data_IF_889492076495
#
_entry.id   IF_889492076495
#
_cell.length_a   1.000
_cell.length_b   1.000
_cell.length_c   1.000
_cell.angle_alpha   90.00
_cell.angle_beta   90.00
_cell.angle_gamma   90.00
#
_symmetry.space_group_name_H-M   'P 1'
#
loop_
_entity.id
_entity.type
_entity.pdbx_description
1 polymer ?
#
# COMPACT_ATOMS: atom_id res chain seq x y z
N UNK A 1 -4.75 -29.65 7.84
CA UNK A 1 -4.08 -30.81 9.21
C UNK A 1 -3.12 -29.56 9.43
N UNK A 2 -2.37 -29.55 10.72
CA UNK A 2 -1.39 -28.38 11.31
C UNK A 2 -0.31 -29.65 11.65
N UNK A 3 0.61 -29.16 11.43
CA UNK A 3 1.31 -29.42 11.49
C UNK A 3 2.84 -28.66 12.65
N UNK A 4 3.48 -29.27 13.53
CA UNK A 4 3.80 -29.00 14.58
C UNK A 4 5.44 -28.12 13.77
N UNK A 5 5.56 -27.03 14.23
CA UNK A 5 7.29 -26.72 13.73
C UNK A 5 7.60 -25.58 14.87
N UNK A 6 9.27 -26.01 15.26
CA UNK A 6 9.92 -25.25 16.04
C UNK A 6 10.52 -24.33 15.25
N UNK A 7 10.59 -23.19 15.92
CA UNK A 7 11.64 -22.15 15.13
C UNK A 7 11.95 -21.18 16.24
N UNK A 8 13.77 -21.14 15.88
CA UNK A 8 14.25 -20.12 16.89
C UNK A 8 14.25 -18.48 16.50
N UNK A 9 14.10 -17.90 17.54
CA UNK A 9 14.24 -16.38 16.79
C UNK A 9 15.08 -15.97 17.79
N UNK A 10 15.56 -14.96 17.45
CA UNK A 10 16.59 -13.76 17.99
C UNK A 10 15.51 -13.26 19.51
N UNK A 11 15.95 -13.38 20.43
CA UNK A 11 15.28 -12.81 21.90
C UNK A 11 14.60 -11.46 21.44
N UNK A 12 15.24 -10.83 20.89
CA UNK A 12 14.59 -9.68 20.47
C UNK A 12 13.40 -9.49 19.69
N UNK A 13 13.42 -10.35 18.31
CA UNK A 13 12.04 -10.54 17.72
C UNK A 13 11.12 -11.39 18.40
N UNK A 14 11.49 -12.35 19.28
CA UNK A 14 10.56 -13.25 20.16
C UNK A 14 10.04 -12.44 21.32
N UNK A 15 10.54 -11.48 21.53
CA UNK A 15 9.59 -9.90 23.43
C UNK A 15 8.85 -9.06 21.97
N UNK A 16 9.28 -8.53 20.72
CA UNK A 16 8.49 -7.95 19.98
C UNK A 16 7.31 -8.56 19.22
N UNK A 17 7.17 -9.69 18.93
CA UNK A 17 6.36 -10.79 18.51
C UNK A 17 5.50 -11.04 19.35
N UNK A 18 5.90 -11.10 20.68
CA UNK A 18 4.93 -11.28 22.09
C UNK A 18 4.02 -10.12 22.48
N UNK A 19 4.21 -9.04 22.38
CA UNK A 19 4.17 -7.97 22.64
C UNK A 19 3.02 -7.58 21.39
N UNK A 20 3.43 -7.83 20.55
CA UNK A 20 2.35 -7.37 19.38
C UNK A 20 1.08 -8.62 18.91
N UNK A 21 1.54 -9.56 19.79
CA UNK A 21 0.38 -10.98 19.79
C UNK A 21 -0.40 -10.11 21.06
N UNK A 22 -0.08 -10.05 22.35
CA UNK A 22 -0.84 -9.32 23.21
C UNK A 22 -1.52 -7.55 23.07
N UNK A 23 -0.87 -6.73 21.78
CA UNK A 23 -1.84 -5.99 21.46
C UNK A 23 -2.94 -6.39 20.85
N UNK A 24 -2.78 -7.43 20.26
CA UNK A 24 -3.96 -8.04 19.17
C UNK A 24 -5.05 -8.95 19.86
N UNK A 25 -4.61 -9.34 21.39
CA UNK A 25 -5.17 -10.06 21.93
C UNK A 25 -5.29 -11.68 21.50
N UNK A 26 -4.17 -12.37 20.85
CA UNK A 26 -3.79 -12.93 20.45
C UNK A 26 -2.45 -13.92 20.81
N UNK A 27 -2.41 -15.22 20.62
CA UNK A 27 -1.20 -16.20 20.70
C UNK A 27 -0.19 -16.17 20.21
N UNK A 28 1.03 -16.02 20.51
CA UNK A 28 2.28 -15.78 19.63
C UNK A 28 2.39 -16.79 18.73
N UNK A 29 1.76 -18.32 18.82
CA UNK A 29 1.59 -18.92 17.52
C UNK A 29 0.68 -18.61 16.62
N UNK A 30 -0.64 -17.76 17.03
CA UNK A 30 -1.24 -17.26 16.06
C UNK A 30 -1.06 -16.54 14.77
N UNK A 31 -0.41 -14.88 16.13
CA UNK A 31 0.07 -13.78 15.32
C UNK A 31 1.62 -14.66 14.51
N UNK A 32 2.57 -16.00 14.38
CA UNK A 32 3.15 -16.18 13.26
C UNK A 32 2.37 -16.68 12.61
N UNK A 33 1.76 -17.57 12.69
CA UNK A 33 0.30 -17.85 11.42
C UNK A 33 -0.54 -17.15 10.61
N UNK A 34 -0.34 -16.00 11.23
CA UNK A 34 -1.10 -14.96 10.67
C UNK A 34 -0.10 -14.29 9.67
N UNK A 35 1.15 -14.27 10.24
CA UNK A 35 2.47 -14.11 9.36
C UNK A 35 2.32 -14.39 7.88
N UNK A 36 2.72 -15.66 7.99
CA UNK A 36 2.87 -17.03 7.76
C UNK A 36 1.78 -16.91 6.49
N UNK A 37 0.52 -16.78 6.80
CA UNK A 37 -0.62 -17.02 5.57
C UNK A 37 -0.78 -15.49 5.06
N UNK A 38 -0.53 -14.24 5.46
CA UNK A 38 -0.68 -13.14 4.43
C UNK A 38 0.42 -12.59 3.65
N UNK A 39 1.88 -13.53 3.99
CA UNK A 39 2.99 -14.04 3.35
C UNK A 39 2.36 -14.57 2.01
N UNK A 40 2.18 -15.95 2.16
CA UNK A 40 1.80 -17.34 1.60
C UNK A 40 0.56 -16.82 0.48
N UNK A 41 -0.36 -15.81 1.29
CA UNK A 41 -1.58 -15.30 -0.09
C UNK A 41 -0.88 -14.71 -0.92
N UNK A 42 0.40 -13.77 -1.26
CA UNK A 42 0.53 -13.56 -1.80
C UNK A 42 -0.36 -11.64 -1.78
N UNK A 43 0.43 -10.81 -1.48
CA UNK A 43 -0.31 -9.63 -2.02
C UNK A 43 -0.62 -9.38 -3.03
N UNK A 44 -2.20 -9.71 -2.97
CA UNK A 44 -3.11 -9.08 -4.32
C UNK A 44 -3.31 -8.01 -3.65
N UNK A 45 -1.89 -6.90 -3.77
CA UNK A 45 -2.34 -5.41 -3.75
C UNK A 45 -1.49 -5.56 -5.20
N UNK A 46 -2.12 -5.74 -6.41
CA UNK A 46 -1.84 -4.33 -7.38
C UNK A 46 -1.88 -2.95 -6.52
N UNK A 47 -0.73 -2.67 -6.30
CA UNK A 47 -0.80 -1.30 -5.87
C UNK A 47 -1.68 -0.50 -5.13
N UNK A 48 -2.19 -0.82 -4.08
CA UNK A 48 -3.08 0.34 -4.22
C UNK A 48 -2.34 1.79 -3.39
N UNK A 49 -2.32 2.56 -4.93
CA UNK A 49 -1.27 3.82 -4.80
C UNK A 49 -1.51 4.54 -3.78
N UNK A 50 -2.79 4.58 -3.07
CA UNK A 50 -3.53 5.27 -1.88
C UNK A 50 -2.49 4.99 -0.57
N UNK A 51 -1.94 4.25 -0.32
CA UNK A 51 -1.06 3.58 0.56
C UNK A 51 0.02 4.14 0.51
N UNK A 52 0.71 4.97 -0.10
CA UNK A 52 1.79 5.59 -0.80
C UNK A 52 1.46 7.34 -0.79
N UNK A 53 0.57 7.55 -0.33
CA UNK A 53 -0.02 9.50 -0.96
C UNK A 53 -0.62 9.48 0.76
N UNK A 54 -1.34 8.68 1.81
CA UNK A 54 -1.74 8.69 3.03
C UNK A 54 -0.78 10.05 3.93
N UNK A 55 0.20 10.10 3.55
CA UNK A 55 1.42 11.12 4.31
C UNK A 55 1.52 12.58 3.87
N UNK A 56 0.85 13.14 3.13
CA UNK A 56 0.45 14.39 2.99
C UNK A 56 -0.73 14.93 2.98
N UNK A 57 -1.62 14.99 4.52
CA UNK A 57 -2.63 15.74 4.11
C UNK A 57 -2.25 17.41 3.87
N UNK A 58 -2.17 18.08 2.32
CA UNK A 58 -2.14 19.03 2.24
C UNK A 58 -3.51 19.45 1.82
N UNK A 59 -4.23 20.34 2.35
CA UNK A 59 -5.66 19.92 2.60
C UNK A 59 -6.37 20.98 1.43
N UNK A 60 -5.94 21.21 -0.13
CA UNK A 60 -6.10 21.77 -0.79
C UNK A 60 -5.68 21.47 -2.57
N UNK A 61 -6.17 20.64 -2.76
CA UNK A 61 -6.74 20.11 -4.60
C UNK A 61 -6.60 18.34 -4.52
N UNK A 62 -7.73 18.05 -5.26
CA UNK A 62 -7.95 16.36 -5.01
C UNK A 62 -7.57 16.52 -6.43
N UNK A 63 -6.35 16.72 -7.16
CA UNK A 63 -5.92 15.99 -8.44
C UNK A 63 -6.35 14.69 -8.68
N UNK A 64 -6.67 14.01 -7.77
CA UNK A 64 -6.86 12.38 -8.36
C UNK A 64 -8.22 12.50 -8.88
N UNK A 65 -9.13 13.32 -8.96
CA UNK A 65 -10.70 13.37 -9.16
C UNK A 65 -10.59 14.32 -10.32
N UNK A 66 -9.64 15.42 -10.36
CA UNK A 66 -9.61 16.17 -11.57
C UNK A 66 -8.61 16.35 -12.58
N UNK A 67 -7.78 15.32 -12.48
CA UNK A 67 -6.67 14.47 -13.47
C UNK A 67 -7.24 14.55 -14.97
N UNK A 68 -8.40 14.00 -15.03
CA UNK A 68 -8.78 13.73 -16.79
C UNK A 68 -9.04 14.93 -17.44
N UNK A 69 -9.51 16.71 -16.62
CA UNK A 69 -9.46 17.82 -16.78
C UNK A 69 -8.00 18.34 -17.49
N UNK A 70 -7.25 18.23 -16.55
CA UNK A 70 -6.12 18.64 -16.73
C UNK A 70 -5.27 18.36 -17.84
N UNK A 71 -5.68 17.03 -18.14
CA UNK A 71 -4.84 16.30 -19.11
C UNK A 71 -5.11 16.97 -20.54
N UNK A 72 -6.74 16.83 -20.39
CA UNK A 72 -7.34 17.25 -21.62
C UNK A 72 -7.26 18.87 -22.30
N UNK A 73 -6.89 19.51 -20.71
CA UNK A 73 -6.61 21.09 -21.26
C UNK A 73 -5.67 20.96 -21.73
N UNK A 74 -4.67 20.37 -21.44
CA UNK A 74 -3.25 20.28 -21.76
C UNK A 74 -3.04 19.73 -23.04
N UNK A 75 -3.71 18.84 -23.50
CA UNK A 75 -4.17 17.99 -25.00
C UNK A 75 -4.74 19.02 -25.68
N UNK A 76 -5.60 19.70 -25.40
CA UNK A 76 -6.48 20.89 -26.50
C UNK A 76 -5.28 21.91 -26.25
N UNK A 77 -4.41 22.58 -25.62
CA UNK A 77 -3.86 23.34 -25.74
C UNK A 77 -2.61 23.46 -26.55
N UNK A 78 -2.31 22.15 -26.70
CA UNK A 78 -1.07 21.53 -27.63
C UNK A 78 -1.58 21.28 -29.22
N UNK A 79 -2.74 20.76 -29.22
CA UNK A 79 -3.35 20.62 -30.45
C UNK A 79 -3.53 22.06 -31.29
N UNK A 80 -3.99 23.19 -30.63
CA UNK A 80 -4.36 24.38 -30.88
C UNK A 80 -2.76 25.47 -31.55
N UNK A 81 -1.82 25.00 -30.30
CA UNK A 81 -0.32 25.27 -31.26
C UNK A 81 0.37 24.47 -32.40
N UNK A 82 -0.40 23.25 -32.44
CA UNK A 82 0.61 22.72 -33.81
C UNK A 82 -0.87 23.28 -35.11
N UNK A 83 -1.76 23.30 -34.72
CA UNK A 83 -2.53 23.77 -35.93
C UNK A 83 -2.37 25.31 -36.43
N UNK A 84 -1.73 26.03 -35.47
CA UNK A 84 -1.02 27.56 -35.36
C UNK A 84 -0.37 27.71 -36.05
N UNK A 85 1.19 26.57 -36.26
CA UNK A 85 2.25 26.51 -36.78
C UNK A 85 2.14 25.95 -38.09
N UNK A 86 1.32 25.80 -38.56
CA UNK A 86 1.39 25.09 -39.74
C UNK A 86 0.25 25.85 -41.33
N UNK A 87 0.31 26.86 -40.60
CA UNK A 87 -0.24 27.87 -41.67
C UNK A 87 0.55 29.06 -41.99
#
# INVERSE_FOLDING_TARGET
MMARTQITLTPEDHRRSRERASQLGISLAEYIRRLVKRDLEGRSTRGDISLIFGRGNSGSSDVASAKDEYVDAVLAAQHDRETRSSG
#
